data_IF_252637776990
#
_entry.id   IF_252637776990
#
_cell.length_a   1.000
_cell.length_b   1.000
_cell.length_c   1.000
_cell.angle_alpha   90.00
_cell.angle_beta   90.00
_cell.angle_gamma   90.00
#
_symmetry.space_group_name_H-M   'P 1'
#
loop_
_entity.id
_entity.type
_entity.pdbx_description
1 polymer ?
#
# COMPACT_ATOMS: atom_id res chain seq x y z
N UNK A 1 8.70 -14.52 -13.17
CA UNK A 1 7.84 -14.15 -13.51
C UNK A 1 7.38 -13.31 -14.87
N UNK A 2 6.78 -13.83 -15.74
CA UNK A 2 6.47 -12.98 -16.72
C UNK A 2 5.27 -11.96 -16.73
N UNK A 3 4.98 -10.71 -16.24
CA UNK A 3 3.92 -9.98 -15.83
C UNK A 3 3.81 -9.04 -17.62
N UNK A 4 2.32 -8.40 -17.67
CA UNK A 4 2.33 -7.70 -18.21
C UNK A 4 1.55 -6.28 -18.25
N UNK A 5 1.19 -6.15 -17.04
CA UNK A 5 1.20 -4.97 -16.79
C UNK A 5 1.41 -3.89 -15.61
N UNK A 6 2.89 -4.78 -14.42
CA UNK A 6 2.96 -4.49 -14.05
C UNK A 6 4.81 -4.56 -14.29
N UNK A 7 5.69 -4.46 -13.58
CA UNK A 7 7.60 -4.66 -13.59
C UNK A 7 7.30 -5.16 -12.17
N UNK A 8 8.08 -6.00 -11.84
CA UNK A 8 8.90 -6.89 -10.55
C UNK A 8 10.06 -6.99 -10.60
N UNK A 9 10.74 -6.22 -9.51
CA UNK A 9 11.72 -6.76 -9.54
C UNK A 9 12.39 -6.81 -7.67
N UNK A 10 13.19 -7.18 -7.39
CA UNK A 10 13.99 -7.48 -6.28
C UNK A 10 15.18 -6.98 -6.34
N UNK A 11 15.83 -6.12 -5.04
CA UNK A 11 17.09 -5.50 -5.13
C UNK A 11 16.87 -5.05 -3.30
N UNK A 12 18.51 -5.51 -2.64
CA UNK A 12 18.93 -5.02 -1.28
C UNK A 12 17.66 -5.35 -0.53
N UNK A 13 16.91 -6.14 -0.48
CA UNK A 13 16.05 -7.08 -0.01
C UNK A 13 14.51 -6.45 -0.07
N UNK A 14 14.63 -5.54 -0.74
CA UNK A 14 13.29 -4.61 -1.01
C UNK A 14 12.54 -5.25 -2.44
N UNK A 15 11.72 -5.49 -2.69
CA UNK A 15 10.58 -5.52 -3.73
C UNK A 15 10.18 -4.51 -4.73
N UNK A 16 10.09 -4.54 -5.62
CA UNK A 16 9.69 -3.10 -6.30
C UNK A 16 8.74 -3.59 -6.89
N UNK A 17 6.99 -3.05 -7.49
CA UNK A 17 5.88 -3.26 -7.97
C UNK A 17 5.67 -1.92 -8.91
N UNK A 18 5.66 -1.89 -9.99
CA UNK A 18 5.94 -0.34 -10.28
C UNK A 18 4.44 -0.67 -11.76
N UNK A 19 3.16 -0.17 -11.30
CA UNK A 19 2.19 -0.68 -12.27
C UNK A 19 2.60 0.09 -13.38
N UNK A 20 2.33 -0.55 -14.90
CA UNK A 20 2.57 -0.47 -16.05
C UNK A 20 1.46 -0.09 -17.31
N UNK A 21 1.07 0.66 -16.71
CA UNK A 21 -0.41 0.69 -17.88
C UNK A 21 0.11 2.59 -18.17
N UNK A 22 1.18 3.36 -18.48
CA UNK A 22 1.28 4.63 -18.47
C UNK A 22 0.52 5.21 -19.54
N UNK A 23 0.02 5.14 -20.56
CA UNK A 23 -0.86 5.24 -21.45
C UNK A 23 -2.37 5.83 -20.75
N UNK A 24 -2.80 4.92 -19.61
CA UNK A 24 -4.13 5.24 -19.23
C UNK A 24 -4.04 5.54 -17.73
N UNK A 25 -2.76 6.14 -17.74
CA UNK A 25 -2.18 6.66 -16.29
C UNK A 25 -2.34 5.46 -15.17
N UNK A 26 -2.05 4.59 -15.50
CA UNK A 26 -2.26 2.76 -14.19
C UNK A 26 -3.38 2.49 -14.42
N UNK A 27 -4.67 3.01 -14.85
CA UNK A 27 -5.61 2.68 -14.63
C UNK A 27 -5.97 0.80 -14.25
N UNK A 28 -6.33 0.60 -12.99
CA UNK A 28 -6.02 -0.91 -12.87
C UNK A 28 -6.91 -1.34 -13.72
N UNK A 29 -6.79 -2.59 -14.03
CA UNK A 29 -7.65 -3.90 -14.86
C UNK A 29 -7.62 -4.98 -14.08
N UNK A 30 -8.33 -6.11 -14.52
CA UNK A 30 -8.06 -7.52 -13.78
C UNK A 30 -7.18 -7.96 -13.83
N UNK A 31 -6.29 -7.90 -15.23
CA UNK A 31 -5.13 -8.65 -15.26
C UNK A 31 -4.04 -7.87 -13.98
N UNK A 32 -3.46 -6.22 -14.78
CA UNK A 32 -2.90 -5.81 -13.24
C UNK A 32 -3.13 -5.80 -11.89
N UNK A 33 -4.86 -6.25 -11.65
CA UNK A 33 -4.82 -6.67 -9.88
C UNK A 33 -3.85 -8.07 -9.28
N UNK A 34 -4.32 -8.97 -10.67
CA UNK A 34 -3.73 -10.19 -10.47
C UNK A 34 -2.49 -10.32 -10.15
N UNK A 35 -1.99 -9.78 -11.17
CA UNK A 35 -0.51 -9.38 -11.43
C UNK A 35 0.45 -8.81 -10.20
N UNK A 36 -0.24 -7.54 -9.08
CA UNK A 36 -0.11 -7.40 -8.10
C UNK A 36 -0.13 -7.91 -7.31
N UNK A 37 -1.47 -8.86 -7.48
CA UNK A 37 -1.46 -9.83 -6.30
C UNK A 37 -0.65 -11.01 -6.20
N UNK A 38 -0.12 -11.77 -7.19
CA UNK A 38 1.23 -12.76 -7.72
C UNK A 38 2.39 -11.69 -7.27
N UNK A 39 2.64 -10.85 -7.47
CA UNK A 39 3.98 -10.20 -7.17
C UNK A 39 3.93 -9.97 -5.45
N UNK A 40 2.94 -9.59 -5.08
CA UNK A 40 2.91 -9.54 -3.31
C UNK A 40 2.89 -10.81 -2.99
N UNK A 41 2.56 -12.12 -3.48
CA UNK A 41 2.47 -13.22 -2.68
C UNK A 41 3.88 -13.77 -3.04
N UNK A 42 4.56 -13.44 -3.99
CA UNK A 42 6.28 -13.76 -4.33
C UNK A 42 7.08 -13.09 -2.76
N UNK A 43 6.30 -11.43 -2.88
CA UNK A 43 7.13 -10.81 -1.65
C UNK A 43 7.16 -11.44 -0.53
N UNK A 44 6.13 -11.90 -0.44
CA UNK A 44 5.30 -12.52 1.06
C UNK A 44 6.32 -13.57 1.06
N UNK A 45 6.58 -14.66 0.65
CA UNK A 45 6.97 -15.92 1.03
C UNK A 45 8.68 -16.23 0.45
N UNK A 46 9.04 -14.88 -0.16
CA UNK A 46 10.48 -15.01 0.14
C UNK A 46 11.81 -13.79 1.53
N UNK A 47 12.07 -15.30 2.07
CA UNK A 47 12.42 -14.50 2.85
C UNK A 47 13.65 -13.34 2.74
N UNK A 48 14.06 -13.29 1.77
CA UNK A 48 15.36 -12.65 1.86
C UNK A 48 14.36 -10.94 1.03
N UNK A 49 13.16 -10.95 0.69
CA UNK A 49 12.15 -9.44 0.51
C UNK A 49 12.17 -8.97 2.42
N UNK A 50 12.04 -8.04 2.33
CA UNK A 50 11.76 -7.24 3.95
C UNK A 50 11.15 -6.22 3.77
N UNK A 51 10.64 -5.72 2.89
CA UNK A 51 9.69 -4.47 2.02
C UNK A 51 9.29 -4.64 0.62
N UNK A 52 8.37 -4.12 0.80
CA UNK A 52 7.63 -3.88 -0.57
C UNK A 52 7.49 -2.19 -0.74
N UNK A 53 8.03 -1.95 -2.29
CA UNK A 53 7.76 -0.26 -2.80
C UNK A 53 6.77 -0.36 -3.55
N UNK A 54 5.66 0.09 -3.86
CA UNK A 54 4.13 0.01 -5.02
C UNK A 54 5.08 2.07 -5.46
N UNK A 55 4.72 1.60 -6.59
CA UNK A 55 4.66 3.28 -7.57
C UNK A 55 3.92 2.86 -9.04
N UNK A 56 3.89 4.25 -10.08
CA UNK A 56 3.36 4.34 -11.41
C UNK A 56 4.33 4.38 -12.23
N UNK A 57 4.91 3.72 -13.64
CA UNK A 57 5.21 3.96 -14.67
C UNK A 57 5.04 5.22 -15.29
N UNK A 58 5.65 6.05 -15.81
CA UNK A 58 5.14 7.23 -16.34
C UNK A 58 4.61 8.30 -15.33
N UNK A 59 3.60 9.30 -15.64
CA UNK A 59 3.25 10.40 -15.24
C UNK A 59 1.91 10.32 -13.81
N UNK A 60 1.70 9.17 -13.64
CA UNK A 60 0.72 8.94 -13.11
C UNK A 60 0.82 7.31 -11.84
N UNK A 61 0.58 7.24 -10.48
CA UNK A 61 0.69 6.48 -9.97
C UNK A 61 -0.49 5.38 -10.31
N UNK A 62 -1.74 5.41 -10.06
CA UNK A 62 -2.54 5.01 -10.45
C UNK A 62 -4.04 5.75 -10.82
N UNK A 63 -4.89 5.85 -11.89
CA UNK A 63 -5.99 6.78 -11.92
C UNK A 63 -7.83 6.19 -11.50
N UNK A 64 -7.33 5.03 -10.77
CA UNK A 64 -8.26 4.00 -10.56
C UNK A 64 -9.34 3.28 -11.58
N UNK A 65 -10.09 2.46 -11.46
CA UNK A 65 -10.69 1.52 -12.45
C UNK A 65 -10.57 2.10 -13.88
N UNK A 66 -10.06 1.30 -14.66
CA UNK A 66 -9.95 1.79 -16.51
C UNK A 66 -12.03 1.78 -16.77
N UNK A 67 -12.34 2.81 -17.07
CA UNK A 67 -13.14 3.67 -17.18
C UNK A 67 -13.62 4.01 -18.77
N UNK A 68 -12.51 3.24 -19.48
CA UNK A 68 -12.33 3.54 -20.83
C UNK A 68 -13.76 2.69 -21.66
N UNK A 69 -13.56 3.26 -22.77
CA UNK A 69 -15.24 3.21 -23.73
C UNK A 69 -14.37 1.24 -24.37
N UNK A 70 -13.90 1.47 -24.32
CA UNK A 70 -13.21 -0.37 -24.68
C UNK A 70 -13.26 -1.42 -23.14
N UNK A 71 -13.61 -0.73 -22.35
CA UNK A 71 -13.90 -1.67 -20.96
C UNK A 71 -14.74 -2.38 -20.89
N UNK A 72 -14.74 -3.89 -20.64
CA UNK A 72 -15.49 -4.78 -20.57
C UNK A 72 -15.75 -5.77 -19.68
N UNK A 73 -16.47 -5.82 -18.56
CA UNK A 73 -16.61 -6.61 -17.80
C UNK A 73 -15.99 -8.57 -18.44
N UNK A 74 -14.81 -9.03 -17.57
CA UNK A 74 -14.59 -10.51 -17.53
C UNK A 74 -16.03 -11.14 -18.08
N UNK A 75 -15.81 -12.02 -19.27
CA UNK A 75 -16.74 -12.79 -19.90
C UNK A 75 -17.46 -13.74 -19.06
N UNK A 76 -17.17 -14.20 -17.81
CA UNK A 76 -17.86 -14.53 -16.65
C UNK A 76 -18.67 -13.87 -16.09
N UNK A 77 -18.59 -12.37 -16.30
CA UNK A 77 -19.94 -12.06 -15.36
C UNK A 77 -20.39 -10.96 -16.33
N UNK A 78 -20.21 -10.92 -17.50
CA UNK A 78 -21.22 -10.27 -18.26
C UNK A 78 -22.63 -10.55 -18.55
N UNK A 79 -23.28 -9.87 -18.96
CA UNK A 79 -24.95 -9.65 -18.96
C UNK A 79 -25.73 -10.17 -17.21
N UNK A 80 -24.39 -10.47 -16.15
CA UNK A 80 -25.28 -10.87 -14.95
C UNK A 80 -25.59 -9.39 -14.09
N UNK A 81 -26.58 -9.90 -13.23
CA UNK A 81 -27.73 -8.16 -13.01
C UNK A 81 -26.40 -7.81 -11.70
N UNK A 82 -25.55 -8.80 -11.31
CA UNK A 82 -24.44 -8.34 -9.78
C UNK A 82 -23.12 -8.13 -10.63
N UNK A 83 -22.36 -7.80 -12.10
CA UNK A 83 -21.38 -8.29 -12.54
C UNK A 83 -20.12 -7.24 -11.81
N UNK A 84 -20.86 -6.30 -11.67
CA UNK A 84 -20.00 -5.25 -10.98
C UNK A 84 -19.44 -5.49 -9.48
N UNK A 85 -20.17 -5.73 -8.76
CA UNK A 85 -20.00 -6.65 -7.57
C UNK A 85 -19.37 -7.65 -7.60
N UNK A 86 -19.59 -8.45 -8.82
CA UNK A 86 -18.74 -10.10 -8.81
C UNK A 86 -17.24 -9.82 -8.54
N UNK A 87 -17.44 -8.90 -9.82
CA UNK A 87 -16.09 -8.52 -10.26
C UNK A 87 -15.32 -7.80 -9.47
N UNK A 88 -15.73 -6.65 -8.70
CA UNK A 88 -15.23 -5.91 -7.48
C UNK A 88 -14.47 -6.44 -6.51
N UNK A 89 -15.51 -7.95 -5.79
CA UNK A 89 -14.87 -8.93 -4.88
C UNK A 89 -13.78 -9.57 -5.54
N UNK A 90 -13.84 -9.83 -6.62
CA UNK A 90 -13.12 -10.90 -6.96
C UNK A 90 -11.55 -10.52 -7.40
N UNK A 91 -11.44 -9.40 -7.53
CA UNK A 91 -10.27 -8.16 -7.64
C UNK A 91 -9.49 -7.04 -7.23
N UNK A 92 -10.02 -6.16 -7.06
CA UNK A 92 -9.74 -5.13 -6.17
C UNK A 92 -9.92 -5.37 -4.82
N UNK A 93 -10.74 -6.06 -4.28
CA UNK A 93 -11.23 -5.81 -3.38
C UNK A 93 -10.31 -7.71 -1.99
N UNK A 94 -9.58 -7.85 -2.86
CA UNK A 94 -8.72 -8.88 -2.52
C UNK A 94 -7.32 -8.54 -2.16
N UNK A 95 -6.93 -7.87 -3.50
CA UNK A 95 -5.87 -7.01 -3.83
C UNK A 95 -6.07 -5.72 -1.90
N UNK A 96 -6.78 -4.88 -1.94
CA UNK A 96 -6.80 -4.21 -0.61
C UNK A 96 -6.90 -4.89 0.45
N UNK A 97 -7.75 -6.41 0.47
CA UNK A 97 -7.49 -7.20 1.98
C UNK A 97 -5.88 -7.65 2.07
N UNK A 98 -5.47 -8.18 0.31
CA UNK A 98 -4.35 -8.69 0.68
C UNK A 98 -3.56 -7.40 1.18
N UNK A 99 -3.03 -6.22 1.08
CA UNK A 99 -2.14 -5.03 1.09
C UNK A 99 -2.80 -4.86 2.78
N UNK A 100 -4.10 -4.49 3.15
CA UNK A 100 -4.04 -4.39 4.42
C UNK A 100 -3.43 -5.41 5.68
N UNK A 101 -3.63 -6.78 5.17
CA UNK A 101 -3.19 -8.02 6.20
C UNK A 101 -1.36 -8.30 5.61
N UNK A 102 -1.17 -7.74 4.91
CA UNK A 102 0.09 -7.93 4.29
C UNK A 102 1.22 -7.57 5.72
N UNK A 103 2.20 -8.37 5.59
CA UNK A 103 2.61 -8.35 7.14
C UNK A 103 4.32 -7.51 7.37
N UNK A 104 4.73 -7.34 6.09
CA UNK A 104 5.69 -6.73 5.79
C UNK A 104 5.89 -5.43 5.33
N UNK A 105 6.43 -4.52 5.92
CA UNK A 105 5.86 -3.12 5.58
C UNK A 105 6.01 -2.47 4.01
N UNK A 106 4.95 -1.66 3.41
CA UNK A 106 4.69 -1.13 2.29
C UNK A 106 4.35 0.07 2.09
N UNK A 107 5.44 0.74 1.19
CA UNK A 107 5.41 2.47 0.87
C UNK A 107 5.10 2.36 -0.44
N UNK A 108 4.13 2.96 -0.63
CA UNK A 108 3.40 3.49 -1.97
C UNK A 108 4.43 5.03 -2.01
N UNK A 109 5.19 5.17 -3.68
CA UNK A 109 5.86 6.29 -4.03
C UNK A 109 4.73 6.79 -4.97
N UNK A 110 4.05 7.65 -4.37
CA UNK A 110 3.56 8.44 -5.28
C UNK A 110 3.72 9.36 -6.56
N UNK A 111 4.29 8.88 -7.78
CA UNK A 111 4.79 9.51 -8.29
C UNK A 111 3.95 10.33 -9.40
N UNK A 112 2.72 10.53 -9.13
CA UNK A 112 1.64 11.58 -9.88
C UNK A 112 0.07 11.37 -9.24
N UNK A 113 -0.81 11.23 -10.55
CA UNK A 113 -2.49 11.29 -10.16
C UNK A 113 -2.22 9.81 -9.28
N UNK A 114 -2.99 10.35 -7.95
CA UNK A 114 -3.70 8.73 -6.82
C UNK A 114 -4.33 9.30 -6.91
N UNK A 115 -6.16 8.54 -7.46
CA UNK A 115 -7.18 9.37 -7.11
C UNK A 115 -8.42 8.06 -7.32
N UNK A 116 -9.14 8.13 -6.84
CA UNK A 116 -10.09 7.27 -6.63
C UNK A 116 -9.89 5.82 -6.18
N UNK A 117 -9.57 4.61 -6.87
CA UNK A 117 -9.39 3.52 -6.66
C UNK A 117 -7.93 3.50 -6.24
N UNK A 118 -7.15 4.11 -7.32
CA UNK A 118 -5.86 4.37 -7.00
C UNK A 118 -5.06 5.23 -5.78
N UNK A 119 -5.93 6.07 -5.09
CA UNK A 119 -5.55 6.53 -4.18
C UNK A 119 -5.99 5.36 -2.42
N UNK A 120 -7.16 4.95 -3.07
CA UNK A 120 -7.15 3.50 -2.19
C UNK A 120 -6.14 2.40 -1.72
N UNK A 121 -5.74 1.96 -3.50
CA UNK A 121 -4.18 1.47 -3.39
C UNK A 121 -3.30 1.93 -2.75
N UNK A 122 -2.83 3.73 -2.79
CA UNK A 122 -1.92 4.27 -2.34
C UNK A 122 -2.03 4.37 -0.48
N UNK A 123 -3.30 4.62 0.43
CA UNK A 123 -3.44 4.12 1.59
C UNK A 123 -3.94 2.65 1.77
N UNK A 124 -3.34 1.24 1.16
CA UNK A 124 -3.53 0.32 1.84
C UNK A 124 -1.93 0.27 1.92
N UNK A 125 -1.09 1.07 1.25
CA UNK A 125 0.43 1.01 2.29
C UNK A 125 0.51 1.53 3.40
N UNK A 126 1.27 1.23 3.97
CA UNK A 126 1.85 2.04 5.45
C UNK A 126 2.20 3.12 4.92
N UNK A 127 3.44 3.39 4.40
CA UNK A 127 3.84 4.84 3.84
C UNK A 127 3.30 4.87 2.50
N UNK A 128 3.22 6.43 2.28
CA UNK A 128 3.11 7.02 1.33
C UNK A 128 4.03 8.20 1.26
N UNK A 129 5.14 8.10 0.06
CA UNK A 129 6.02 9.13 0.08
C UNK A 129 5.31 9.63 -1.58
N UNK A 130 5.21 11.08 -1.87
CA UNK A 130 4.64 11.84 -3.10
C UNK A 130 5.61 12.41 -3.51
N UNK A 131 5.74 12.94 -5.21
CA UNK A 131 6.24 14.01 -5.76
C UNK A 131 5.58 14.82 -5.27
N UNK A 132 6.39 16.10 -5.63
CA UNK A 132 5.76 17.43 -5.71
C UNK A 132 4.80 17.62 -6.75
N UNK A 133 4.61 17.06 -7.45
CA UNK A 133 3.59 17.05 -8.91
C UNK A 133 2.65 16.21 -8.60
N UNK A 134 2.36 15.11 -7.52
CA UNK A 134 2.15 14.32 -7.14
C UNK A 134 0.23 14.79 -7.19
N UNK A 135 -0.98 14.09 -7.35
CA UNK A 135 -2.20 14.84 -7.01
C UNK A 135 -3.01 13.42 -6.05
N UNK A 136 -3.93 13.83 -5.35
CA UNK A 136 -4.20 12.97 -4.56
C UNK A 136 -5.87 12.97 -4.69
N UNK A 137 -6.77 12.04 -4.65
CA UNK A 137 -8.28 12.60 -4.25
C UNK A 137 -9.21 11.59 -4.67
N UNK A 138 -10.52 12.18 -4.60
CA UNK A 138 -11.40 11.02 -5.19
C UNK A 138 -12.27 11.52 -6.08
N UNK A 139 -12.37 11.03 -7.25
CA UNK A 139 -12.91 11.55 -8.26
C UNK A 139 -14.51 10.60 -8.56
N UNK A 140 -14.51 9.15 -7.81
CA UNK A 140 -15.74 8.39 -8.32
C UNK A 140 -17.07 9.37 -8.40
N UNK A 141 -17.35 10.09 -7.70
CA UNK A 141 -18.43 11.02 -8.24
C UNK A 141 -18.54 12.02 -9.58
N UNK A 142 -18.03 12.24 -10.17
CA UNK A 142 -17.69 12.63 -11.70
C UNK A 142 -18.24 11.27 -12.71
N UNK A 143 -17.98 10.41 -12.70
CA UNK A 143 -18.34 8.97 -13.12
C UNK A 143 -20.28 8.63 -12.56
N UNK A 144 -20.67 9.12 -11.47
CA UNK A 144 -21.99 8.86 -10.79
C UNK A 144 -21.33 7.12 -9.92
N UNK A 145 -20.14 6.97 -9.66
CA UNK A 145 -19.54 5.77 -8.94
C UNK A 145 -19.23 6.11 -7.85
N UNK A 146 -19.41 5.32 -6.89
CA UNK A 146 -19.18 5.36 -5.40
C UNK A 146 -17.68 5.12 -4.94
N UNK A 147 -16.50 5.63 -3.80
CA UNK A 147 -15.38 4.98 -3.22
C UNK A 147 -15.58 3.33 -3.14
N UNK A 148 -15.31 2.32 -4.27
CA UNK A 148 -16.43 1.14 -3.93
C UNK A 148 -14.68 0.18 -3.71
N UNK A 149 -13.89 0.33 -3.92
CA UNK A 149 -12.72 -0.29 -3.53
C UNK A 149 -12.11 -0.17 -2.15
N UNK A 150 -12.84 0.48 -1.47
CA UNK A 150 -12.68 0.24 0.47
C UNK A 150 -12.03 2.01 0.62
N UNK A 151 -12.21 2.83 -0.47
CA UNK A 151 -12.02 4.53 0.21
C UNK A 151 -13.02 5.02 0.99
N UNK A 152 -14.37 4.88 0.96
CA UNK A 152 -15.20 5.16 1.79
C UNK A 152 -15.05 4.63 3.23
N UNK A 153 -14.02 3.40 3.56
CA UNK A 153 -13.71 2.69 4.93
C UNK A 153 -12.17 3.62 4.59
N UNK A 154 -11.27 4.04 4.13
CA UNK A 154 -9.74 4.24 4.29
C UNK A 154 -9.67 5.78 4.58
N UNK A 155 -10.58 6.42 3.89
CA UNK A 155 -10.55 7.96 4.00
C UNK A 155 -10.65 9.02 5.11
N UNK A 156 -11.82 8.44 6.11
CA UNK A 156 -11.95 9.27 6.97
C UNK A 156 -11.09 8.76 8.10
N UNK A 157 -10.09 7.77 8.18
CA UNK A 157 -9.49 7.44 8.98
C UNK A 157 -8.00 7.93 8.75
N UNK A 158 -7.72 8.56 7.46
CA UNK A 158 -6.25 9.18 7.39
C UNK A 158 -6.68 10.73 7.41
N UNK A 159 -7.58 11.30 7.16
CA UNK A 159 -8.31 12.57 7.21
C UNK A 159 -9.07 13.07 7.85
N UNK A 160 -9.72 12.52 8.38
CA UNK A 160 -10.83 12.65 9.32
C UNK A 160 -11.96 12.66 8.70
N UNK A 161 -13.91 12.50 9.36
CA UNK A 161 -14.75 11.74 8.80
C UNK A 161 -15.11 13.59 7.84
N UNK A 162 -14.83 14.20 8.09
CA UNK A 162 -15.48 15.66 7.59
C UNK A 162 -14.60 16.27 6.07
N UNK A 163 -12.95 16.18 6.12
CA UNK A 163 -12.21 16.51 5.22
C UNK A 163 -12.54 15.35 4.01
N UNK A 164 -13.15 13.66 4.70
CA UNK A 164 -13.11 12.50 3.70
C UNK A 164 -14.40 13.09 3.33
N UNK A 165 -15.52 13.50 3.63
CA UNK A 165 -16.75 13.97 2.71
C UNK A 165 -16.68 15.12 1.83
N UNK A 166 -16.34 15.81 1.98
CA UNK A 166 -15.64 17.03 1.16
C UNK A 166 -14.92 16.68 -0.09
N UNK A 167 -13.65 15.72 0.06
CA UNK A 167 -13.20 15.35 -0.65
C UNK A 167 -14.15 14.50 -1.73
N UNK A 168 -15.15 13.44 -1.30
CA UNK A 168 -15.32 12.70 -2.00
C UNK A 168 -16.86 13.18 -2.48
N UNK A 169 -17.27 13.86 -1.62
CA UNK A 169 -18.88 14.70 -2.14
C UNK A 169 -18.51 15.89 -2.94
N UNK A 170 -17.61 16.83 -3.35
CA UNK A 170 -17.42 17.68 -4.15
C UNK A 170 -16.33 17.11 -5.18
N UNK A 171 -15.62 15.45 -5.42
CA UNK A 171 -14.92 15.00 -5.97
C UNK A 171 -13.11 15.81 -5.97
N UNK A 172 -13.05 16.51 -4.75
CA UNK A 172 -11.81 17.03 -4.69
C UNK A 172 -10.27 16.00 -4.89
N UNK A 173 -9.52 17.23 -5.48
CA UNK A 173 -8.29 16.72 -5.86
C UNK A 173 -6.66 17.68 -5.43
N UNK A 174 -5.88 17.16 -4.58
CA UNK A 174 -5.23 17.88 -3.46
C UNK A 174 -3.74 18.04 -4.32
N UNK A 175 -3.21 19.00 -4.40
CA UNK A 175 -1.84 18.83 -4.08
C UNK A 175 -0.94 17.90 -2.91
N UNK A 176 0.55 17.67 -3.55
CA UNK A 176 0.55 16.71 -2.52
C UNK A 176 0.81 17.35 -1.15
N UNK A 177 1.20 18.55 -1.27
CA UNK A 177 1.71 19.12 -0.32
C UNK A 177 0.38 19.35 0.53
N UNK A 178 -0.61 19.78 0.10
CA UNK A 178 -2.04 19.85 0.73
C UNK A 178 -2.52 18.89 1.05
N UNK A 179 -2.26 17.35 0.56
CA UNK A 179 -2.68 16.05 0.79
C UNK A 179 -1.53 15.66 2.25
N UNK A 180 -0.62 16.02 2.24
CA UNK A 180 0.51 16.54 3.46
C UNK A 180 -0.28 16.75 4.58
N UNK A 181 -0.57 17.89 4.84
CA UNK A 181 -1.44 18.89 5.50
C UNK A 181 -2.85 17.88 5.94
N UNK A 182 -3.26 16.93 5.20
CA UNK A 182 -4.64 16.17 5.76
C UNK A 182 -4.36 15.22 6.05
N UNK A 183 -3.40 14.62 6.12
CA UNK A 183 -2.54 13.36 6.82
C UNK A 183 -2.97 12.06 5.51
N UNK A 184 -3.07 12.20 4.41
CA UNK A 184 -2.70 11.37 2.91
C UNK A 184 -1.70 10.96 2.49
N UNK A 185 -0.67 11.66 2.97
CA UNK A 185 0.74 11.56 2.32
C UNK A 185 1.82 11.62 3.71
N UNK A 186 2.91 11.19 3.61
CA UNK A 186 3.73 10.80 5.00
C UNK A 186 4.81 11.92 5.00
N UNK A 187 5.53 11.80 3.59
CA UNK A 187 6.50 12.59 3.34
C UNK A 187 6.10 13.76 1.70
N UNK A 188 6.45 14.69 1.39
CA UNK A 188 6.59 15.24 -0.24
C UNK A 188 7.99 15.74 -0.60
N UNK A 189 8.70 15.03 -1.49
CA UNK A 189 9.86 15.49 -2.29
C UNK A 189 9.71 15.41 -3.75
N UNK A 190 11.28 16.46 -3.99
CA UNK A 190 10.92 17.02 -5.48
C UNK A 190 11.17 15.65 -6.17
N UNK A 191 10.54 15.72 -7.51
CA UNK A 191 9.74 14.67 -8.19
C UNK A 191 10.84 13.79 -8.68
N UNK A 192 12.07 14.01 -8.94
CA UNK A 192 13.49 13.27 -9.19
C UNK A 192 13.97 12.58 -7.66
N UNK A 193 13.48 13.19 -6.79
CA UNK A 193 13.68 12.67 -5.65
C UNK A 193 12.93 11.65 -4.87
N UNK A 194 11.71 11.01 -5.69
CA UNK A 194 10.65 10.24 -4.82
C UNK A 194 11.29 8.81 -4.80
N UNK A 195 11.95 8.56 -5.74
CA UNK A 195 12.25 6.92 -6.15
C UNK A 195 13.54 6.82 -4.72
N UNK A 196 14.78 7.83 -4.82
CA UNK A 196 15.98 7.68 -3.74
C UNK A 196 15.10 7.45 -2.44
N UNK A 197 14.06 8.88 -2.10
CA UNK A 197 13.74 8.44 -1.08
C UNK A 197 12.76 7.45 -0.40
N UNK A 198 12.08 7.34 -1.25
CA UNK A 198 11.35 5.46 -0.92
C UNK A 198 12.33 4.29 -0.69
N UNK A 199 13.21 4.39 -1.77
CA UNK A 199 14.41 3.21 -1.15
C UNK A 199 15.33 3.57 0.13
N UNK A 200 15.38 4.51 0.41
CA UNK A 200 15.83 5.49 1.81
C UNK A 200 15.32 4.41 2.89
N UNK A 201 13.44 4.62 2.64
CA UNK A 201 12.39 4.24 3.65
C UNK A 201 12.22 2.48 4.10
N UNK A 202 12.79 1.86 2.33
CA UNK A 202 12.46 0.71 2.62
C UNK A 202 14.03 0.30 3.10
N UNK A 203 14.77 0.59 2.85
CA UNK A 203 16.47 -0.01 3.45
C UNK A 203 16.28 0.13 4.59
N UNK A 204 15.94 1.43 5.12
CA UNK A 204 15.78 1.64 6.66
C UNK A 204 15.05 0.26 7.18
N UNK A 205 13.52 -0.23 6.93
CA UNK A 205 13.15 -0.87 7.49
C UNK A 205 13.71 -2.26 7.28
N UNK A 206 14.14 -2.77 6.17
CA UNK A 206 15.06 -3.99 5.96
C UNK A 206 15.96 -4.06 6.47
N UNK A 207 16.56 -3.40 7.03
CA UNK A 207 17.88 -3.61 8.19
C UNK A 207 17.36 -3.50 9.38
N UNK A 208 15.81 -3.23 9.76
CA UNK A 208 15.71 -3.47 11.25
C UNK A 208 15.50 -5.01 11.17
N UNK A 209 14.60 -5.34 12.38
CA UNK A 209 14.27 -7.01 12.58
C UNK A 209 13.19 -7.08 12.55
N UNK A 210 12.96 -8.10 11.10
CA UNK A 210 12.26 -8.54 10.56
C UNK A 210 10.85 -8.92 11.07
N UNK A 211 11.16 -9.83 12.29
CA UNK A 211 10.03 -10.18 12.88
C UNK A 211 9.12 -9.45 14.02
N UNK A 212 10.33 -8.62 14.68
CA UNK A 212 9.35 -7.67 15.16
C UNK A 212 8.45 -6.65 14.43
N UNK A 213 9.31 -6.29 12.78
CA UNK A 213 8.20 -5.28 12.43
C UNK A 213 7.25 -5.94 12.04
N UNK A 214 7.30 -7.60 11.09
CA UNK A 214 6.15 -7.44 10.99
C UNK A 214 5.41 -7.65 12.14
N UNK A 215 5.55 -8.43 13.21
CA UNK A 215 4.69 -8.16 14.51
C UNK A 215 4.24 -7.12 15.24
N UNK A 216 5.40 -6.47 15.15
CA UNK A 216 4.48 -4.33 15.08
C UNK A 216 3.32 -4.38 14.47
N UNK A 217 3.75 -4.16 13.10
CA UNK A 217 2.39 -4.00 11.93
C UNK A 217 1.53 -4.41 12.17
N UNK A 218 1.16 -6.13 12.33
CA UNK A 218 -0.05 -6.71 12.61
C UNK A 218 -0.50 -6.44 13.60
N UNK A 219 0.04 -5.87 15.12
CA UNK A 219 -0.55 -5.79 16.15
C UNK A 219 -1.08 -4.32 16.19
N UNK A 220 -0.85 -3.11 15.58
CA UNK A 220 -1.00 -1.77 15.20
C UNK A 220 -2.49 -1.71 13.64
N UNK A 221 -2.47 -2.85 13.27
CA UNK A 221 -2.99 -2.65 12.12
C UNK A 221 -4.57 -3.84 13.12
N UNK A 222 -4.23 -5.01 14.14
CA UNK A 222 -5.46 -5.78 14.51
C UNK A 222 -6.01 -4.80 15.51
N UNK A 223 -5.31 -4.21 16.74
CA UNK A 223 -5.79 -3.81 17.96
C UNK A 223 -6.40 -2.31 17.51
N UNK A 224 -6.65 -1.57 16.46
CA UNK A 224 -7.56 -0.80 16.01
C UNK A 224 -8.82 -0.81 16.91
N UNK A 225 -9.34 -1.92 16.29
CA UNK A 225 -10.52 -2.71 17.10
C UNK A 225 -11.14 -3.62 18.24
N UNK A 226 -10.06 -3.32 18.92
CA UNK A 226 -9.97 -4.44 19.94
C UNK A 226 -9.79 -3.29 21.25
N UNK A 227 -10.95 -4.02 22.51
CA UNK A 227 -10.94 -3.47 23.56
C UNK A 227 -9.30 -3.76 23.77
N UNK A 228 -9.21 -2.56 25.10
CA UNK A 228 -7.90 -2.46 25.70
C UNK A 228 -7.20 -3.65 26.27
N UNK A 229 -8.00 -4.69 27.41
CA UNK A 229 -7.80 -5.69 27.63
C UNK A 229 -7.08 -6.94 27.00
N UNK A 230 -7.88 -7.02 25.72
CA UNK A 230 -7.74 -7.75 24.47
C UNK A 230 -6.72 -7.61 23.68
N UNK A 231 -6.50 -6.56 23.77
CA UNK A 231 -5.03 -5.68 22.92
C UNK A 231 -3.75 -6.20 23.35
N UNK A 232 -3.73 -5.94 24.89
CA UNK A 232 -3.05 -6.48 26.26
C UNK A 232 -2.78 -7.43 25.94
N UNK A 233 -3.12 -8.66 25.84
CA UNK A 233 -3.65 -10.26 26.02
C UNK A 233 -2.85 -10.78 24.18
N UNK A 234 -3.13 -9.89 23.12
CA UNK A 234 -3.01 -10.03 21.89
C UNK A 234 -0.80 -9.48 21.94
N UNK A 235 -0.70 -8.38 22.67
CA UNK A 235 0.67 -7.95 22.75
C UNK A 235 1.55 -9.22 23.47
N UNK A 236 0.74 -9.45 24.76
CA UNK A 236 2.00 -10.57 25.63
C UNK A 236 1.74 -11.38 24.40
N UNK A 237 1.44 -12.57 23.84
CA UNK A 237 1.69 -13.35 23.15
C UNK A 237 2.36 -12.81 22.01
N UNK A 238 2.36 -11.57 21.53
CA UNK A 238 3.43 -11.05 20.35
C UNK A 238 4.81 -11.25 21.14
N UNK A 239 4.78 -10.55 22.54
CA UNK A 239 6.42 -10.64 23.10
C UNK A 239 6.92 -11.80 23.08
N UNK A 240 6.03 -13.31 23.30
CA UNK A 240 6.70 -14.12 23.29
C UNK A 240 7.35 -14.67 22.43
N UNK A 241 6.96 -14.56 20.99
CA UNK A 241 7.52 -15.10 19.94
C UNK A 241 8.80 -14.05 19.61
N UNK A 242 8.83 -12.55 19.94
CA UNK A 242 10.05 -12.22 19.51
C UNK A 242 10.81 -11.78 20.34
N UNK A 243 10.77 -12.45 22.03
CA UNK A 243 11.53 -13.04 22.95
C UNK A 243 12.68 -13.90 22.53
N UNK A 244 11.80 -15.07 22.01
CA UNK A 244 12.84 -16.64 21.73
C UNK A 244 13.53 -15.93 20.44
N UNK A 245 13.23 -15.33 19.33
CA UNK A 245 14.39 -14.63 18.25
C UNK A 245 15.79 -14.28 18.69
N UNK A 246 16.56 -14.62 17.82
CA UNK A 246 18.10 -14.62 17.95
C UNK A 246 18.22 -12.89 18.06
N UNK A 247 17.64 -12.54 17.69
CA UNK A 247 17.78 -10.52 17.21
C UNK A 247 17.27 -10.14 18.14
N UNK A 248 16.82 -10.84 19.01
CA UNK A 248 16.50 -9.78 20.07
C UNK A 248 17.76 -9.60 21.58
N UNK A 249 19.03 -10.66 20.80
CA UNK A 249 19.85 -10.86 22.11
C UNK A 249 21.22 -10.12 20.71
N UNK A 250 20.78 -10.22 19.41
CA UNK A 250 21.64 -9.01 18.50
C UNK A 250 21.51 -7.54 18.87
N UNK A 251 20.35 -7.25 19.00
CA UNK A 251 20.06 -6.23 19.56
C UNK A 251 20.02 -5.03 20.43
N UNK A 252 20.00 -6.37 21.77
CA UNK A 252 20.68 -5.99 22.76
C UNK A 252 22.21 -5.82 23.02
N UNK A 253 23.04 -6.62 22.62
CA UNK A 253 24.29 -6.94 22.45
C UNK A 253 24.95 -5.70 21.46
N UNK A 254 24.83 -5.12 20.34
CA UNK A 254 24.79 -4.00 19.13
C UNK A 254 24.43 -2.79 20.27
N UNK A 255 23.29 -2.73 21.04
CA UNK A 255 23.21 -1.26 22.32
C UNK A 255 24.08 -1.46 22.60
N UNK A 256 24.75 -2.29 23.88
CA UNK A 256 25.84 -2.11 24.71
C UNK A 256 27.21 -2.20 23.91
N UNK A 257 27.74 -2.43 23.08
CA UNK A 257 28.68 -2.48 22.35
C UNK A 257 28.47 -1.02 21.55
N UNK A 258 27.78 -0.27 21.22
CA UNK A 258 27.56 1.12 20.45
C UNK A 258 27.79 0.54 19.30
N UNK A 259 27.65 -0.47 18.07
CA UNK A 259 27.52 -0.57 17.42
C UNK A 259 26.32 -0.76 16.75
N UNK A 260 25.95 -1.08 14.76
CA UNK A 260 25.23 -1.24 14.13
C UNK A 260 24.24 -2.82 14.36
N UNK A 261 23.52 -3.17 14.66
CA UNK A 261 23.06 -4.65 15.02
C UNK A 261 22.55 -5.24 13.41
N UNK A 262 22.92 -6.19 13.35
CA UNK A 262 22.67 -7.24 12.05
C UNK A 262 21.65 -8.50 12.11
N UNK A 263 20.37 -7.80 11.77
CA UNK A 263 19.22 -8.62 11.87
C UNK A 263 18.81 -9.93 11.22
N UNK A 264 18.83 -11.04 11.29
CA UNK A 264 19.14 -12.01 10.46
C UNK A 264 17.47 -12.19 10.70
N UNK A 265 16.40 -12.71 11.34
CA UNK A 265 14.97 -12.77 11.30
C UNK A 265 14.94 -13.87 11.75
N UNK A 266 15.54 -15.11 12.75
CA UNK A 266 15.83 -15.99 12.79
C UNK A 266 15.55 -15.74 14.83
#
# INVERSE_FOLDING_TARGET
MDFREIIYSKENRVATITLNRPAKLNAYSEVMVHEVIAALSDARDDDEVRAVIITGAGRGFCSGGDISRDFQYPARYRGHRMEAMLEMRENMHQLVTLLRRFDKPTIAAVNGAAVAGGLTLALCCDFRIAAESAKLGDTSLKFALVPDEGGAYLFPKYMGLQNALRMSLFSEVYPAAQAKQLGLVTEVVADEELMPAARRWAERLADGPPIAIRMTKRMMYKQQTMELENALEDAALAIMVTNYCEDVKEGTAAFHEKRKPEFKGK
#
